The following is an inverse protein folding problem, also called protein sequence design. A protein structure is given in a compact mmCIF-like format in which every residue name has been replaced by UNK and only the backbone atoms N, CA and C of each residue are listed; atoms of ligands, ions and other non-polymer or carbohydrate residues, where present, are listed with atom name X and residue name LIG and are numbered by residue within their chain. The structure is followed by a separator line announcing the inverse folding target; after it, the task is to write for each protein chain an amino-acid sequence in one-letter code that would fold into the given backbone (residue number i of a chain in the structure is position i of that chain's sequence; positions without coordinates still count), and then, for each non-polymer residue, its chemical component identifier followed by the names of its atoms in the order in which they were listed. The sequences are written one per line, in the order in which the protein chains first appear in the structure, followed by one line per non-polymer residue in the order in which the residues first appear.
data_IF_364016812808
#
_entry.id   IF_364016812808
#
_cell.length_a   1.000
_cell.length_b   1.000
_cell.length_c   1.000
_cell.angle_alpha   90.00
_cell.angle_beta   90.00
_cell.angle_gamma   90.00
#
_symmetry.space_group_name_H-M   'P 1'
#
loop_
_entity.id
_entity.type
_entity.pdbx_description
1 polymer ?
#
# COMPACT_ATOMS: atom_id res chain seq x y z
N UNK A 1 -1.80 -33.15 -2.61
CA UNK A 1 -1.71 -31.90 -3.95
C UNK A 1 -1.31 -30.81 -2.99
N UNK A 2 -0.93 -29.39 -3.72
CA UNK A 2 -1.05 -28.29 -3.00
C UNK A 2 -1.69 -26.98 -3.91
N UNK A 3 -2.04 -26.14 -3.19
CA UNK A 3 -2.55 -25.09 -3.98
C UNK A 3 -2.56 -23.66 -3.39
N UNK A 4 -1.63 -22.81 -4.01
CA UNK A 4 -1.11 -21.86 -4.33
C UNK A 4 -1.82 -20.52 -4.20
N UNK A 5 -2.41 -19.42 -3.15
CA UNK A 5 -3.38 -18.57 -3.61
C UNK A 5 -2.43 -17.01 -3.59
N UNK A 6 -1.71 -16.75 -4.52
CA UNK A 6 -0.25 -16.42 -4.91
C UNK A 6 -0.80 -14.44 -5.33
N UNK A 7 -2.17 -14.14 -4.73
CA UNK A 7 -3.17 -13.12 -4.67
C UNK A 7 -2.46 -12.19 -3.47
N UNK A 8 -3.41 -11.12 -3.09
CA UNK A 8 -3.38 -10.00 -2.48
C UNK A 8 -5.14 -10.32 -1.96
N UNK A 9 -5.63 -11.44 -1.25
CA UNK A 9 -6.81 -11.34 -0.72
C UNK A 9 -7.13 -11.18 0.66
N UNK A 10 -8.02 -11.18 1.24
CA UNK A 10 -8.15 -11.18 2.71
C UNK A 10 -8.01 -12.54 3.69
N UNK A 11 -6.93 -12.39 4.32
CA UNK A 11 -6.82 -13.49 5.15
C UNK A 11 -7.84 -14.26 5.40
N UNK A 12 -9.35 -13.72 5.58
CA UNK A 12 -10.84 -14.61 6.48
C UNK A 12 -10.95 -15.25 5.27
N UNK A 13 -10.86 -14.79 3.62
CA UNK A 13 -10.97 -15.95 2.62
C UNK A 13 -10.18 -17.08 2.57
N UNK A 14 -8.78 -16.64 3.30
CA UNK A 14 -7.91 -17.35 3.01
C UNK A 14 -8.15 -19.04 3.60
N UNK A 15 -8.11 -18.44 5.05
CA UNK A 15 -8.47 -19.31 6.37
C UNK A 15 -10.28 -20.02 6.17
N UNK A 16 -11.21 -19.98 5.16
CA UNK A 16 -12.11 -20.46 4.62
C UNK A 16 -11.69 -21.37 3.58
N UNK A 17 -11.30 -20.56 2.69
CA UNK A 17 -10.54 -22.21 1.27
C UNK A 17 -9.59 -23.00 2.48
N UNK A 18 -8.85 -22.78 3.20
CA UNK A 18 -7.84 -23.53 3.85
C UNK A 18 -8.68 -24.47 4.32
N UNK A 19 -9.75 -24.55 5.06
CA UNK A 19 -10.32 -25.32 5.55
C UNK A 19 -11.27 -26.42 4.60
N UNK A 20 -11.65 -26.07 3.39
CA UNK A 20 -12.40 -26.86 2.43
C UNK A 20 -11.18 -27.41 1.89
N UNK A 21 -10.13 -27.38 1.60
CA UNK A 21 -9.16 -28.00 1.11
C UNK A 21 -8.37 -28.84 1.68
N UNK A 22 -8.45 -28.56 3.23
CA UNK A 22 -7.92 -29.72 4.47
C UNK A 22 -8.83 -31.21 4.40
N UNK A 23 -10.13 -30.65 4.42
CA UNK A 23 -11.51 -31.55 4.07
C UNK A 23 -10.76 -32.41 3.08
N UNK A 24 -10.17 -32.44 1.90
CA UNK A 24 -10.11 -33.19 0.51
C UNK A 24 -8.64 -33.61 0.58
N UNK A 25 -7.93 -33.19 2.04
CA UNK A 25 -6.33 -33.70 2.45
C UNK A 25 -5.72 -32.86 1.06
N UNK A 26 -5.39 -31.39 1.16
CA UNK A 26 -4.72 -30.72 0.43
C UNK A 26 -4.33 -29.47 1.18
N UNK A 27 -2.87 -29.46 0.57
CA UNK A 27 -2.37 -28.07 1.09
C UNK A 27 -3.09 -27.03 0.48
N UNK A 28 -2.93 -26.02 1.51
CA UNK A 28 -3.47 -24.54 0.82
C UNK A 28 -2.13 -23.81 1.62
N UNK A 29 -1.72 -22.94 0.59
CA UNK A 29 -0.52 -21.57 1.09
C UNK A 29 -1.17 -20.13 0.38
N UNK A 30 -1.21 -19.27 1.14
CA UNK A 30 -1.98 -17.92 0.87
C UNK A 30 -0.43 -17.25 0.64
N UNK A 31 -0.05 -16.79 -0.15
CA UNK A 31 1.34 -16.49 -0.48
C UNK A 31 0.99 -14.81 -0.98
N UNK A 32 1.11 -13.72 -0.09
CA UNK A 32 0.93 -11.98 -0.45
C UNK A 32 1.85 -11.82 -0.79
N UNK A 33 2.12 -11.48 -2.32
CA UNK A 33 3.09 -11.45 -3.65
C UNK A 33 3.46 -9.19 -3.98
N UNK A 34 4.59 -9.55 -4.09
CA UNK A 34 4.91 -7.98 -3.48
C UNK A 34 5.97 -7.48 -4.69
N UNK A 35 5.98 -6.08 -5.02
CA UNK A 35 7.08 -6.00 -6.63
C UNK A 35 6.25 -5.68 -7.75
N UNK A 36 4.87 -5.60 -8.03
CA UNK A 36 3.85 -5.26 -9.52
C UNK A 36 4.95 -5.78 -10.41
N UNK A 37 4.68 -4.86 -11.24
CA UNK A 37 5.06 -5.79 -12.82
C UNK A 37 7.09 -5.82 -12.86
N UNK A 38 7.16 -5.04 -12.37
CA UNK A 38 8.94 -4.89 -12.22
C UNK A 38 9.19 -6.27 -11.41
N UNK A 39 8.28 -6.57 -9.85
CA UNK A 39 8.86 -7.93 -9.61
C UNK A 39 8.98 -9.06 -9.95
N UNK A 40 7.32 -8.84 -10.74
CA UNK A 40 7.23 -10.41 -11.46
C UNK A 40 8.11 -10.67 -12.76
N UNK A 41 8.64 -9.40 -13.05
CA UNK A 41 10.31 -9.75 -13.88
C UNK A 41 11.28 -9.94 -13.46
N UNK A 42 11.60 -9.10 -12.54
CA UNK A 42 12.84 -9.59 -11.80
C UNK A 42 13.02 -9.66 -10.38
N UNK A 43 11.95 -10.73 -10.09
CA UNK A 43 12.23 -11.45 -8.74
C UNK A 43 11.06 -10.61 -7.74
N UNK A 44 10.02 -11.49 -7.22
CA UNK A 44 8.92 -11.29 -6.35
C UNK A 44 9.55 -10.50 -4.85
N UNK A 45 8.88 -10.06 -4.48
CA UNK A 45 8.51 -10.77 -2.65
C UNK A 45 7.31 -11.15 -2.18
N UNK A 46 7.36 -12.66 -1.42
CA UNK A 46 6.78 -13.30 -1.08
C UNK A 46 6.39 -13.40 0.20
N UNK A 47 5.70 -13.27 0.84
CA UNK A 47 5.32 -13.70 2.04
C UNK A 47 3.72 -14.96 2.48
N UNK A 48 4.67 -15.93 2.78
CA UNK A 48 4.37 -17.41 2.91
C UNK A 48 3.46 -17.57 3.84
N UNK A 49 2.65 -18.11 4.02
CA UNK A 49 1.63 -18.77 5.28
C UNK A 49 1.20 -20.18 4.82
N UNK A 50 1.48 -20.97 5.68
CA UNK A 50 0.65 -22.63 5.47
C UNK A 50 1.55 -23.27 6.18
N UNK A 51 1.69 -24.60 5.87
CA UNK A 51 2.36 -25.91 6.72
C UNK A 51 3.41 -25.65 6.71
N UNK A 52 4.57 -25.78 7.87
CA UNK A 52 6.10 -25.56 7.81
C UNK A 52 6.44 -26.05 7.09
N UNK A 53 6.09 -27.59 6.78
CA UNK A 53 7.16 -28.84 6.69
C UNK A 53 6.84 -28.80 5.33
N UNK A 54 5.69 -28.47 4.83
CA UNK A 54 5.33 -28.69 3.12
C UNK A 54 6.14 -27.53 2.93
N UNK A 55 6.21 -26.09 3.57
CA UNK A 55 6.96 -25.20 2.59
C UNK A 55 8.24 -25.50 2.55
N UNK A 56 8.80 -26.14 3.63
CA UNK A 56 10.63 -26.21 3.47
C UNK A 56 10.94 -27.09 2.70
N UNK A 57 9.88 -28.25 2.43
CA UNK A 57 9.96 -29.51 1.75
C UNK A 57 9.97 -28.92 0.14
N UNK A 58 8.40 -28.54 -0.27
CA UNK A 58 8.20 -28.08 -1.56
C UNK A 58 8.38 -27.35 -2.43
N UNK A 59 8.22 -26.12 -1.27
CA UNK A 59 7.70 -24.31 -1.83
C UNK A 59 8.86 -23.54 -2.15
N UNK A 60 9.77 -23.52 -0.72
CA UNK A 60 10.90 -22.67 -0.70
C UNK A 60 11.77 -22.90 -1.85
N UNK A 61 12.30 -23.71 -2.08
CA UNK A 61 13.18 -23.43 -3.04
C UNK A 61 12.73 -22.77 -4.29
N UNK A 62 11.32 -23.53 -4.50
CA UNK A 62 10.89 -23.01 -5.95
C UNK A 62 10.27 -21.51 -5.80
N UNK A 63 9.89 -21.34 -4.52
CA UNK A 63 9.73 -19.58 -4.43
C UNK A 63 11.01 -18.47 -4.73
N UNK A 64 11.98 -19.20 -3.93
CA UNK A 64 13.64 -18.31 -3.76
C UNK A 64 14.09 -17.89 -4.82
N UNK A 65 13.78 -19.59 -6.04
CA UNK A 65 14.49 -19.52 -7.42
C UNK A 65 13.87 -18.15 -8.46
N UNK A 66 12.75 -17.39 -8.12
CA UNK A 66 12.02 -16.37 -8.20
C UNK A 66 11.71 -15.03 -7.68
N UNK A 67 12.20 -15.26 -6.05
CA UNK A 67 11.89 -14.50 -5.55
C UNK A 67 13.49 -13.19 -5.65
N UNK A 68 13.55 -11.98 -5.47
CA UNK A 68 14.30 -11.31 -5.43
C UNK A 68 15.09 -11.52 -3.70
N UNK A 69 16.50 -11.25 -4.00
CA UNK A 69 17.14 -11.55 -2.99
C UNK A 69 16.35 -11.11 -1.53
N UNK A 70 16.50 -12.25 -0.61
CA UNK A 70 15.36 -12.26 0.53
C UNK A 70 14.25 -11.84 0.26
N UNK A 71 13.58 -12.40 -0.27
CA UNK A 71 12.33 -12.39 -1.08
C UNK A 71 11.39 -13.06 -0.55
N UNK A 72 12.16 -14.35 -0.14
CA UNK A 72 10.93 -15.01 0.27
C UNK A 72 10.87 -15.46 2.10
N UNK A 73 9.80 -15.10 2.36
CA UNK A 73 9.79 -15.49 3.67
C UNK A 73 8.50 -16.05 4.23
N UNK A 74 9.26 -16.93 4.99
CA UNK A 74 7.56 -17.44 6.00
C UNK A 74 7.02 -17.09 7.10
N UNK A 75 5.49 -16.82 6.64
CA UNK A 75 5.36 -16.17 8.26
C UNK A 75 4.62 -16.92 9.21
N UNK A 76 4.40 -18.27 8.94
CA UNK A 76 3.75 -19.08 9.99
C UNK A 76 2.35 -19.67 8.90
N UNK A 77 1.27 -19.88 10.21
CA UNK A 77 0.47 -20.88 9.75
C UNK A 77 -0.37 -20.06 8.40
N UNK A 78 -1.70 -21.08 7.93
CA UNK A 78 -2.20 -19.89 6.75
C UNK A 78 -3.12 -18.90 7.15
N UNK A 79 -2.99 -17.93 6.23
CA UNK A 79 -3.79 -16.88 6.75
C UNK A 79 -2.95 -15.77 6.95
N UNK A 80 -1.58 -16.24 7.46
CA UNK A 80 -0.40 -14.85 7.80
C UNK A 80 0.33 -14.74 7.14
N UNK A 81 0.45 -14.87 5.46
CA UNK A 81 0.76 -14.53 4.55
C UNK A 81 -0.44 -13.07 3.75
N UNK A 82 -1.31 -13.54 3.87
CA UNK A 82 -2.08 -12.27 2.97
C UNK A 82 -2.12 -11.30 3.96
N UNK A 83 -2.24 -11.91 5.29
CA UNK A 83 -2.42 -10.86 6.74
C UNK A 83 -1.28 -10.10 6.56
N UNK A 84 -0.28 -10.12 6.67
CA UNK A 84 0.83 -9.58 5.92
C UNK A 84 1.11 -8.91 5.23
N UNK A 85 0.58 -9.10 4.13
CA UNK A 85 0.75 -8.45 2.89
C UNK A 85 -0.37 -7.56 3.00
N UNK A 86 -1.65 -7.66 3.92
CA UNK A 86 -2.29 -6.79 3.65
C UNK A 86 -1.69 -5.53 4.99
N UNK A 87 -1.34 -5.60 5.60
CA UNK A 87 -0.78 -4.78 6.80
C UNK A 87 0.53 -3.87 6.02
N UNK A 88 1.39 -4.66 5.51
CA UNK A 88 2.59 -4.37 4.01
C UNK A 88 1.80 -2.88 3.27
N UNK A 89 0.52 -3.33 2.69
CA UNK A 89 0.03 -2.52 1.42
C UNK A 89 -0.71 -1.15 2.31
N UNK A 90 -0.94 -1.27 3.54
CA UNK A 90 -1.48 0.27 4.51
C UNK A 90 -0.02 1.01 4.34
N UNK A 91 0.49 0.02 5.46
CA UNK A 91 2.17 0.39 5.30
C UNK A 91 2.87 1.52 3.94
N UNK A 92 2.57 1.08 3.20
CA UNK A 92 2.83 1.24 1.85
C UNK A 92 2.08 2.72 1.70
N UNK A 93 0.85 2.73 1.88
CA UNK A 93 0.12 4.01 1.49
C UNK A 93 0.62 4.77 2.77
N UNK A 94 0.58 4.79 3.85
CA UNK A 94 1.21 5.77 4.74
C UNK A 94 2.40 6.54 4.44
N UNK A 95 3.33 5.49 3.82
CA UNK A 95 4.88 5.62 3.30
C UNK A 95 4.81 6.40 2.40
N UNK A 96 3.59 6.36 1.35
CA UNK A 96 3.57 7.14 -0.07
C UNK A 96 2.78 9.01 0.19
N UNK A 97 1.84 8.72 1.12
CA UNK A 97 1.65 10.06 1.73
C UNK A 97 2.42 10.97 2.45
N UNK A 98 3.34 10.38 2.99
CA UNK A 98 4.06 10.95 3.86
C UNK A 98 5.11 11.90 2.33
N UNK A 99 5.82 10.83 1.95
CA UNK A 99 6.33 11.54 0.67
C UNK A 99 5.49 12.20 -0.02
N UNK A 100 4.51 12.32 -0.65
CA UNK A 100 3.80 13.33 -1.24
C UNK A 100 3.47 14.65 -0.70
N UNK A 101 3.16 14.77 0.44
CA UNK A 101 2.46 15.95 1.20
C UNK A 101 4.61 16.30 1.65
N UNK A 102 5.89 15.83 1.59
CA UNK A 102 7.15 16.55 1.58
C UNK A 102 7.24 16.99 0.58
N UNK A 103 7.45 16.53 -0.66
CA UNK A 103 7.62 16.91 -1.79
C UNK A 103 6.70 18.25 -2.06
N UNK A 104 4.84 18.25 -1.87
CA UNK A 104 4.36 19.20 -2.09
C UNK A 104 5.40 20.64 -1.42
N UNK A 105 5.36 20.23 0.05
CA UNK A 105 5.90 21.32 0.52
C UNK A 105 6.89 21.87 0.16
N UNK A 106 7.72 21.45 -0.61
CA UNK A 106 9.32 21.83 -1.08
C UNK A 106 8.56 22.24 -2.10
N UNK A 107 7.85 22.02 -3.26
CA UNK A 107 7.51 22.53 -4.52
C UNK A 107 6.80 24.02 -4.02
N UNK A 108 6.07 23.58 -2.94
CA UNK A 108 5.25 25.57 -2.84
C UNK A 108 6.19 26.53 -1.89
N UNK A 109 7.76 25.68 -1.47
CA UNK A 109 8.59 27.25 -0.89
C UNK A 109 8.74 27.92 -1.26
N UNK A 110 9.33 28.51 -0.34
CA UNK A 110 10.01 29.52 -1.23
C UNK A 110 11.19 29.70 -1.88
N UNK A 111 11.57 28.11 -1.85
CA UNK A 111 13.23 27.70 -2.08
C UNK A 111 13.21 27.22 -3.74
N UNK A 112 13.82 27.31 -4.66
CA UNK A 112 14.03 26.40 -6.01
C UNK A 112 14.51 25.28 -6.36
N UNK A 113 13.72 24.19 -5.40
CA UNK A 113 14.15 23.55 -5.37
C UNK A 113 14.38 22.09 -6.61
N UNK A 114 15.35 21.52 -7.55
CA UNK A 114 15.26 20.70 -8.14
C UNK A 114 14.71 19.25 -7.20
N UNK A 115 13.50 18.98 -7.67
CA UNK A 115 13.10 17.73 -7.25
C UNK A 115 13.30 16.98 -7.26
N UNK A 116 13.81 16.17 -8.60
CA UNK A 116 14.48 15.09 -8.79
C UNK A 116 15.96 14.89 -8.28
N UNK A 117 16.28 15.99 -8.13
CA UNK A 117 17.77 15.70 -7.50
C UNK A 117 17.97 15.81 -5.93
N UNK A 118 16.64 16.21 -5.36
CA UNK A 118 16.94 16.10 -4.47
C UNK A 118 15.82 14.95 -3.73
N UNK A 119 15.01 14.21 -4.62
CA UNK A 119 14.73 12.64 -4.16
C UNK A 119 15.60 11.33 -4.78
N UNK A 120 16.59 11.82 -5.31
CA UNK A 120 17.78 11.20 -5.71
C UNK A 120 18.73 10.82 -5.09
N UNK A 121 19.24 12.54 -4.14
CA UNK A 121 19.39 12.30 -3.17
C UNK A 121 19.85 11.49 -2.00
N UNK A 122 18.32 11.70 -1.44
CA UNK A 122 17.67 11.05 -0.43
C UNK A 122 17.54 9.37 -0.57
N UNK A 123 16.95 9.16 -1.21
CA UNK A 123 17.09 7.82 -2.11
C UNK A 123 17.92 7.06 -2.03
N UNK A 124 19.33 7.37 -1.61
CA UNK A 124 20.94 6.79 -1.59
C UNK A 124 21.22 7.36 -0.11
N UNK A 125 21.01 8.40 0.41
CA UNK A 125 22.06 9.12 1.26
C UNK A 125 21.34 9.25 2.88
N UNK A 126 20.09 9.65 2.86
CA UNK A 126 19.24 9.66 4.03
C UNK A 126 18.59 8.78 4.43
N UNK A 127 18.36 8.47 5.94
CA UNK A 127 17.92 8.11 6.78
C UNK A 127 16.66 7.50 6.11
N UNK A 128 15.64 7.70 5.33
CA UNK A 128 14.46 7.48 4.60
C UNK A 128 14.81 7.02 3.31
N UNK A 129 15.89 6.76 2.99
CA UNK A 129 16.09 6.20 1.73
C UNK A 129 15.46 4.80 1.27
N UNK A 130 14.99 4.36 -0.13
CA UNK A 130 14.46 3.57 -0.33
C UNK A 130 14.21 3.52 -1.76
N UNK A 131 13.20 2.58 -2.18
CA UNK A 131 12.70 2.26 -3.87
C UNK A 131 11.75 3.35 -3.93
N UNK A 132 11.04 3.86 -2.93
CA UNK A 132 9.69 5.01 -3.55
C UNK A 132 10.49 6.17 -3.57
N UNK A 133 11.99 6.75 -2.96
CA UNK A 133 12.26 7.72 -3.27
C UNK A 133 13.25 7.67 -4.82
N UNK A 134 13.98 6.70 -4.93
CA UNK A 134 14.21 6.55 -6.76
C UNK A 134 13.56 6.59 -7.59
N UNK A 135 11.88 5.39 -7.73
CA UNK A 135 10.71 6.12 -8.46
C UNK A 135 10.38 7.05 -8.52
N UNK A 136 10.02 8.18 -7.58
CA UNK A 136 9.98 9.68 -7.11
C UNK A 136 10.67 10.10 -8.18
N UNK A 137 12.33 10.19 -8.46
CA UNK A 137 13.16 10.53 -8.91
C UNK A 137 13.08 10.38 -10.40
N UNK A 138 12.81 9.18 -10.92
CA UNK A 138 12.41 8.75 -11.75
C UNK A 138 11.09 9.37 -12.17
N UNK A 139 10.31 9.11 -11.81
CA UNK A 139 9.15 10.33 -11.92
C UNK A 139 9.11 12.14 -12.59
N UNK A 140 10.16 12.84 -11.47
CA UNK A 140 10.29 13.65 -11.47
C UNK A 140 11.40 13.98 -12.98
N UNK A 141 11.81 12.85 -13.21
CA UNK A 141 13.28 12.89 -14.11
C UNK A 141 12.26 12.75 -15.81
N UNK A 142 11.13 12.71 -15.75
CA UNK A 142 10.38 12.11 -16.85
C UNK A 142 9.42 13.65 -16.69
N UNK A 143 8.85 14.36 -16.01
CA UNK A 143 7.94 14.92 -15.38
C UNK A 143 8.42 16.29 -13.95
N UNK A 144 9.14 17.45 -14.42
CA UNK A 144 9.19 17.89 -13.38
C UNK A 144 8.43 18.16 -12.31
N UNK A 145 7.44 18.88 -12.80
CA UNK A 145 6.16 19.85 -12.04
C UNK A 145 4.84 18.52 -12.27
N UNK A 146 5.13 17.52 -12.45
CA UNK A 146 3.99 16.28 -12.67
C UNK A 146 2.17 16.91 -13.67
N UNK A 147 2.91 18.24 -14.50
CA UNK A 147 1.78 18.50 -14.99
C UNK A 147 1.02 17.52 -16.08
N UNK A 148 1.44 16.33 -16.29
CA UNK A 148 0.80 15.53 -16.88
C UNK A 148 0.36 14.84 -16.23
N UNK A 149 0.14 14.57 -15.17
CA UNK A 149 -0.74 13.69 -14.34
C UNK A 149 -1.82 14.37 -13.16
N UNK A 150 -3.37 13.87 -12.93
CA UNK A 150 -4.28 14.27 -12.43
C UNK A 150 -3.99 13.94 -11.29
N UNK A 151 -3.82 14.50 -9.96
CA UNK A 151 -3.94 13.82 -8.60
C UNK A 151 -5.44 12.91 -8.15
N UNK A 152 -5.74 12.44 -9.09
CA UNK A 152 -6.82 10.85 -8.30
C UNK A 152 -5.44 9.68 -8.56
N UNK A 153 -5.52 9.32 -6.71
CA UNK A 153 -5.50 8.24 -6.34
C UNK A 153 -5.96 6.85 -6.10
N UNK A 154 -5.78 5.79 -6.81
CA UNK A 154 -6.99 4.92 -6.20
C UNK A 154 -6.55 4.24 -5.25
N UNK A 155 -7.22 3.56 -4.14
CA UNK A 155 -7.45 2.82 -3.02
C UNK A 155 -8.22 1.06 -3.11
N UNK A 156 -7.09 0.19 -2.92
CA UNK A 156 -7.79 -0.74 -2.59
C UNK A 156 -8.56 -1.23 -0.97
N UNK A 157 -9.11 -2.56 -1.51
CA UNK A 157 -9.97 -2.82 -0.38
C UNK A 157 -8.93 -3.23 1.18
N UNK A 158 -7.42 -3.37 0.42
CA UNK A 158 -6.50 -4.11 1.60
C UNK A 158 -6.23 -3.39 2.63
N UNK A 159 -6.33 -1.96 2.70
CA UNK A 159 -5.56 -0.72 3.53
C UNK A 159 -7.49 -0.56 4.32
N UNK A 160 -8.70 -1.32 3.92
CA UNK A 160 -9.78 -0.95 4.42
C UNK A 160 -9.95 -2.14 5.51
N UNK A 161 -9.45 -3.32 4.89
CA UNK A 161 -9.14 -4.32 6.06
C UNK A 161 -7.90 -4.67 7.20
N UNK A 162 -7.12 -3.88 6.85
CA UNK A 162 -6.28 -3.16 7.90
C UNK A 162 -6.61 -2.30 8.52
N UNK A 163 -7.36 -1.79 8.64
CA UNK A 163 -8.49 -0.61 9.51
C UNK A 163 -9.30 -1.39 10.77
N UNK A 164 -9.99 -2.45 9.85
CA UNK A 164 -11.01 -3.14 10.52
C UNK A 164 -10.28 -4.09 11.47
N UNK A 165 -8.88 -5.15 10.76
CA UNK A 165 -8.45 -5.30 11.73
C UNK A 165 -7.65 -4.48 13.27
N UNK A 166 -7.38 -3.85 12.47
CA UNK A 166 -6.79 -2.75 13.71
C UNK A 166 -7.94 -2.36 14.72
N UNK A 167 -9.05 -1.73 14.26
CA UNK A 167 -9.98 -1.57 15.45
C UNK A 167 -10.63 -3.08 16.22
N UNK A 168 -10.51 -4.12 15.48
CA UNK A 168 -10.62 -5.45 16.56
C UNK A 168 -9.73 -5.72 17.66
N UNK A 169 -8.35 -5.63 16.88
CA UNK A 169 -7.21 -5.63 18.01
C UNK A 169 -7.13 -4.63 19.03
N UNK A 170 -7.61 -3.19 19.19
CA UNK A 170 -7.62 -1.87 19.94
C UNK A 170 -6.52 -1.34 19.08
N UNK A 171 -5.74 -1.30 18.07
CA UNK A 171 -4.49 -0.92 17.67
C UNK A 171 -4.54 0.66 16.84
N UNK A 172 -4.61 1.93 17.59
CA UNK A 172 -4.17 3.12 16.60
C UNK A 172 -3.54 3.07 15.60
N UNK A 173 -4.24 2.96 14.84
CA UNK A 173 -3.28 3.55 13.29
C UNK A 173 -3.75 5.01 12.21
N UNK A 174 -3.26 5.78 12.96
CA UNK A 174 -3.85 6.89 12.75
C UNK A 174 -3.43 7.58 11.78
N UNK A 175 -1.83 7.48 11.54
CA UNK A 175 -0.86 7.88 9.78
C UNK A 175 -1.62 6.81 8.56
N UNK A 176 -2.20 5.62 9.06
CA UNK A 176 -2.46 4.50 7.57
C UNK A 176 -4.15 4.75 7.54
N UNK A 177 -4.92 5.22 8.78
CA UNK A 177 -6.59 5.36 8.24
C UNK A 177 -6.28 7.17 7.11
N UNK A 178 -5.57 7.85 8.03
CA UNK A 178 -5.68 9.42 7.36
C UNK A 178 -4.73 9.28 5.77
N UNK A 179 -4.26 8.20 5.47
CA UNK A 179 -3.49 7.89 3.95
C UNK A 179 -5.05 7.20 3.28
N UNK A 180 -5.39 6.62 3.75
CA UNK A 180 -6.37 6.05 2.75
C UNK A 180 -7.98 6.70 2.40
N UNK A 181 -7.90 8.17 3.50
CA UNK A 181 -8.76 9.07 3.46
C UNK A 181 -8.49 9.73 2.69
N UNK A 182 -7.15 10.17 2.72
CA UNK A 182 -6.25 11.24 1.42
C UNK A 182 -6.86 10.65 0.00
N UNK A 183 -6.63 9.24 -0.13
CA UNK A 183 -7.09 8.82 -1.48
C UNK A 183 -8.40 8.92 -1.96
N UNK A 184 -9.37 8.64 -0.87
CA UNK A 184 -10.74 8.80 -1.50
C UNK A 184 -10.92 10.28 -1.40
N UNK A 185 -10.40 10.58 -0.75
CA UNK A 185 -10.69 12.16 -0.95
C UNK A 185 -10.35 12.88 -2.11
N UNK A 186 -9.02 12.25 -3.03
CA UNK A 186 -8.31 12.84 -4.12
C UNK A 186 -9.13 12.98 -5.46
N UNK A 187 -10.83 11.39 -5.11
CA UNK A 187 -11.56 11.60 -6.12
C UNK A 187 -12.71 12.31 -6.65
N UNK A 188 -13.04 13.52 -5.40
CA UNK A 188 -14.04 14.14 -5.23
C UNK A 188 -13.52 15.80 -5.43
N UNK A 189 -14.01 16.30 -6.72
CA UNK A 189 -13.83 17.17 -7.19
C UNK A 189 -14.77 18.50 -6.54
N UNK A 190 -15.54 17.81 -6.17
CA UNK A 190 -16.70 18.81 -5.09
C UNK A 190 -17.45 18.22 -4.07
N UNK A 191 -16.91 18.37 -3.10
CA UNK A 191 -17.29 16.91 -1.67
C UNK A 191 -18.66 17.95 -0.72
N UNK A 192 -19.97 16.89 -1.41
CA UNK A 192 -20.68 17.26 -0.51
C UNK A 192 -20.56 18.08 1.37
N UNK A 193 -19.87 17.00 2.38
CA UNK A 193 -19.64 17.13 3.01
C UNK A 193 -18.47 19.19 3.81
N UNK A 194 -17.55 19.27 2.21
CA UNK A 194 -17.51 20.07 2.24
C UNK A 194 -18.92 22.10 1.40
N UNK A 195 -19.58 21.46 1.24
CA UNK A 195 -20.96 22.26 0.56
C UNK A 195 -21.52 22.52 2.13
N UNK A 196 -21.69 21.45 3.05
CA UNK A 196 -22.42 21.39 4.50
C UNK A 196 -21.48 22.46 5.13
N UNK A 197 -20.13 22.39 5.30
CA UNK A 197 -19.33 23.19 5.56
C UNK A 197 -19.51 24.64 5.40
N UNK A 198 -19.53 25.15 4.20
CA UNK A 198 -19.66 26.33 3.76
C UNK A 198 -21.22 26.77 3.69
N UNK A 199 -22.13 26.38 3.83
CA UNK A 199 -23.57 26.69 4.10
C UNK A 199 -23.70 26.39 5.17
N UNK A 200 -23.19 26.33 6.24
CA UNK A 200 -22.76 26.29 7.76
C UNK A 200 -22.27 27.47 8.09
N UNK A 201 -21.13 27.63 7.30
CA UNK A 201 -20.54 29.22 8.04
C UNK A 201 -20.94 30.24 7.50
N UNK A 202 -22.14 30.25 6.01
CA UNK A 202 -23.14 31.38 5.45
C UNK A 202 -23.66 31.41 6.88
N UNK A 203 -24.84 30.40 7.13
CA UNK A 203 -25.81 30.56 8.06
C UNK A 203 -25.37 31.39 9.39
N UNK A 204 -24.45 30.89 9.66
CA UNK A 204 -24.06 30.87 11.45
C UNK A 204 -22.82 32.66 11.31
N UNK A 205 -22.40 32.78 10.18
CA UNK A 205 -21.58 34.11 10.13
C UNK A 205 -21.84 35.14 8.97
N UNK A 206 -22.75 34.59 8.12
CA UNK A 206 -23.31 35.40 7.03
C UNK A 206 -21.89 35.63 6.05
N UNK A 207 -20.88 34.07 5.92
CA UNK A 207 -19.79 34.11 5.08
C UNK A 207 -20.07 33.35 3.70
N UNK A 208 -20.64 34.19 3.24
CA UNK A 208 -21.13 33.88 1.57
C UNK A 208 -20.54 32.56 1.40
N UNK A 209 -20.87 31.50 0.81
CA UNK A 209 -20.68 30.53 -0.07
C UNK A 209 -20.54 31.06 -1.25
N UNK A 210 -19.32 30.16 -2.08
CA UNK A 210 -19.30 30.60 -3.21
C UNK A 210 -20.40 29.57 -4.25
N UNK A 211 -21.14 30.41 -5.07
CA UNK A 211 -21.88 29.61 -5.72
C UNK A 211 -20.97 29.24 -7.14
N UNK A 212 -21.69 28.10 -8.27
CA UNK A 212 -21.20 27.71 -8.75
C UNK A 212 -21.04 28.25 -10.31
#
# INVERSE_FOLDING_TARGET
DIIIAGGNSDHRDSLTTAHLMEEKGIYFFDIGTSGGVYGARHGASFMCGGDPDVFKNELQEMLESIATTNGCLYTGKTGSGHYLKMIHNAMLYGYMQTLGEGFELLEKSEFDYDLQNVADSLSKSSVIRGWLLELAADAFKKDPDLSKIRGVVGASKTTGWTIESACELGVPIPVISTSLMMRLRSKQDDSFSAKVIASLRDEVGGHKAQSK
#
